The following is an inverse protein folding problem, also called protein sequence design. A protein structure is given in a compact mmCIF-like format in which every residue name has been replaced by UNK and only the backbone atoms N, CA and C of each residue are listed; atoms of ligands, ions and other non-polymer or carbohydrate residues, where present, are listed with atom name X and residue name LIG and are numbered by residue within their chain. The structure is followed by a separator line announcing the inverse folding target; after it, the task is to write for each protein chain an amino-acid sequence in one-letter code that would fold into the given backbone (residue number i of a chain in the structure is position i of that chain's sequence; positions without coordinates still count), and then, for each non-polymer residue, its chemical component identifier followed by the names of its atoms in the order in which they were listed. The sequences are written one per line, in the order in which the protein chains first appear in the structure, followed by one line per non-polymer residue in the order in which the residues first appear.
data_IF_435539116511
#
_entry.id   IF_435539116511
#
_cell.length_a   1.000
_cell.length_b   1.000
_cell.length_c   1.000
_cell.angle_alpha   90.00
_cell.angle_beta   90.00
_cell.angle_gamma   90.00
#
_symmetry.space_group_name_H-M   'P 1'
#
loop_
_entity.id
_entity.type
_entity.pdbx_description
1 polymer ?
#
# COMPACT_ATOMS: atom_id res chain seq x y z
N UNK A 1 12.53 -13.07 -15.58
CA UNK A 1 11.22 -13.57 -16.51
C UNK A 1 10.26 -13.59 -15.35
N UNK A 2 8.89 -12.59 -15.20
CA UNK A 2 8.37 -12.75 -14.04
C UNK A 2 7.68 -13.51 -14.59
N UNK A 3 6.77 -14.66 -13.78
CA UNK A 3 5.83 -15.37 -14.15
C UNK A 3 4.47 -14.81 -14.45
N UNK A 4 3.67 -14.92 -15.21
CA UNK A 4 2.35 -14.23 -15.67
C UNK A 4 1.08 -14.40 -14.36
N UNK A 5 1.00 -12.95 -14.16
CA UNK A 5 -0.58 -13.25 -12.96
C UNK A 5 -2.04 -13.62 -13.40
N UNK A 6 -2.35 -14.22 -13.51
CA UNK A 6 -3.93 -14.30 -13.73
C UNK A 6 -4.34 -13.90 -13.44
N UNK A 7 -5.66 -13.09 -13.05
CA UNK A 7 -7.07 -12.71 -12.64
C UNK A 7 -8.57 -13.11 -13.39
N UNK A 8 -9.21 -14.23 -12.46
CA UNK A 8 -10.03 -14.74 -12.80
C UNK A 8 -11.29 -14.22 -12.21
N UNK A 9 -12.51 -13.72 -13.10
CA UNK A 9 -13.46 -12.94 -12.60
C UNK A 9 -14.98 -12.83 -13.52
N UNK A 10 -15.46 -13.54 -12.91
CA UNK A 10 -17.00 -13.95 -13.43
C UNK A 10 -17.67 -12.61 -14.24
N UNK A 11 -18.06 -12.32 -15.47
CA UNK A 11 -18.39 -11.29 -16.06
C UNK A 11 -19.72 -10.95 -15.89
N UNK A 12 -20.67 -10.75 -14.38
CA UNK A 12 -21.58 -10.25 -14.20
C UNK A 12 -20.82 -8.99 -13.09
N UNK A 13 -19.93 -10.18 -11.96
CA UNK A 13 -19.06 -9.08 -11.06
C UNK A 13 -17.97 -8.20 -11.80
N UNK A 14 -17.81 -8.52 -12.84
CA UNK A 14 -16.84 -7.41 -13.17
C UNK A 14 -17.81 -6.55 -14.17
N UNK A 15 -18.76 -6.56 -14.69
CA UNK A 15 -19.67 -5.75 -15.52
C UNK A 15 -20.18 -4.42 -13.79
N UNK A 16 -20.67 -5.20 -12.84
CA UNK A 16 -21.31 -4.61 -12.07
C UNK A 16 -19.54 -3.85 -11.66
N UNK A 17 -18.52 -4.29 -11.56
CA UNK A 17 -17.24 -3.34 -10.66
C UNK A 17 -17.35 -2.09 -11.83
N UNK A 18 -17.61 -2.37 -13.00
CA UNK A 18 -17.68 -1.41 -14.34
C UNK A 18 -18.53 -0.28 -13.77
N UNK A 19 -20.04 -0.52 -13.00
CA UNK A 19 -21.41 0.61 -13.12
C UNK A 19 -21.04 0.90 -12.05
N UNK A 20 -20.18 0.80 -10.98
CA UNK A 20 -19.51 0.92 -10.18
C UNK A 20 -18.36 1.84 -10.01
N UNK A 21 -18.17 2.28 -11.15
CA UNK A 21 -17.08 2.57 -12.05
C UNK A 21 -15.70 2.40 -10.82
N UNK A 22 -15.62 1.02 -10.96
CA UNK A 22 -14.23 0.77 -10.17
C UNK A 22 -13.03 0.98 -10.62
N UNK A 23 -12.00 1.96 -10.72
CA UNK A 23 -10.85 2.11 -11.41
C UNK A 23 -10.28 1.01 -11.95
N UNK A 24 -9.78 -0.08 -11.44
CA UNK A 24 -9.11 -1.00 -11.61
C UNK A 24 -9.94 -1.80 -13.14
N UNK A 25 -11.28 -1.71 -12.77
CA UNK A 25 -12.00 -3.07 -13.91
C UNK A 25 -11.80 -1.54 -15.42
N UNK A 26 -12.00 -0.32 -15.20
CA UNK A 26 -12.12 0.45 -16.15
C UNK A 26 -11.14 0.65 -16.75
N UNK A 27 -10.00 0.37 -15.77
CA UNK A 27 -8.40 0.54 -16.90
C UNK A 27 -8.33 -0.64 -17.67
N UNK A 28 -8.32 -2.06 -17.04
CA UNK A 28 -8.44 -3.49 -17.69
C UNK A 28 -9.43 -2.95 -18.90
N UNK A 29 -10.28 -2.00 -19.07
CA UNK A 29 -11.48 -1.78 -20.13
C UNK A 29 -10.28 -0.95 -21.43
N UNK A 30 -9.95 0.11 -21.15
CA UNK A 30 -9.75 1.10 -21.80
C UNK A 30 -8.14 0.91 -22.11
N UNK A 31 -7.33 0.21 -21.34
CA UNK A 31 -6.11 -0.09 -21.68
C UNK A 31 -5.28 -1.82 -22.42
N UNK A 32 -6.41 -2.70 -21.50
CA UNK A 32 -6.11 -3.70 -21.94
C UNK A 32 -6.45 -4.19 -23.23
N UNK A 33 -5.28 -5.55 -23.71
CA UNK A 33 -5.72 -5.78 -25.49
C UNK A 33 -6.74 -7.11 -24.77
N UNK A 34 -7.46 -7.05 -25.42
CA UNK A 34 -8.51 -8.31 -25.49
C UNK A 34 -7.83 -9.26 -26.23
N UNK A 35 -7.35 -10.45 -26.03
CA UNK A 35 -6.85 -11.53 -26.73
C UNK A 35 -7.82 -12.35 -27.30
N UNK A 36 -8.83 -12.78 -26.68
CA UNK A 36 -9.86 -13.41 -27.18
C UNK A 36 -11.26 -12.73 -26.80
N UNK A 37 -12.46 -12.88 -27.61
CA UNK A 37 -13.59 -12.58 -27.37
C UNK A 37 -14.74 -13.89 -27.72
N UNK A 38 -15.65 -14.60 -27.06
CA UNK A 38 -16.50 -15.69 -27.70
C UNK A 38 -17.97 -15.02 -28.00
N UNK A 39 -17.69 -13.67 -28.02
CA UNK A 39 -18.99 -12.90 -28.50
C UNK A 39 -20.31 -12.80 -27.39
N UNK A 40 -20.58 -14.05 -26.40
CA UNK A 40 -21.27 -14.68 -26.08
C UNK A 40 -21.98 -13.59 -24.49
N UNK A 41 -21.08 -12.49 -24.16
CA UNK A 41 -21.14 -11.60 -22.95
C UNK A 41 -20.61 -10.20 -23.61
N UNK A 42 -21.44 -9.42 -23.43
CA UNK A 42 -21.09 -7.73 -23.42
C UNK A 42 -20.60 -7.06 -22.23
N UNK A 43 -19.61 -6.44 -22.69
CA UNK A 43 -18.96 -5.89 -21.31
C UNK A 43 -19.71 -4.34 -21.38
N UNK A 44 -19.73 -3.91 -19.86
CA UNK A 44 -20.63 -2.64 -19.68
C UNK A 44 -19.10 -1.45 -20.34
N UNK A 45 -19.59 -0.62 -20.81
CA UNK A 45 -18.81 0.46 -21.52
C UNK A 45 -18.59 1.10 -19.81
N UNK A 46 -17.42 1.29 -19.61
CA UNK A 46 -17.20 2.33 -18.61
C UNK A 46 -16.98 3.71 -18.95
N UNK A 47 -17.72 4.17 -17.58
CA UNK A 47 -18.11 5.33 -17.71
C UNK A 47 -17.18 6.59 -17.43
N UNK A 48 -17.01 7.57 -18.17
CA UNK A 48 -16.18 8.45 -17.37
C UNK A 48 -16.06 9.18 -16.50
N UNK A 49 -15.50 9.39 -15.26
CA UNK A 49 -15.51 9.81 -14.28
C UNK A 49 -15.14 11.24 -14.31
N UNK A 50 -15.89 12.23 -13.92
CA UNK A 50 -15.55 13.34 -13.86
C UNK A 50 -14.68 13.52 -12.59
N UNK A 51 -14.28 15.07 -12.61
CA UNK A 51 -13.16 15.44 -11.72
C UNK A 51 -13.81 15.55 -10.13
N UNK A 52 -14.98 15.76 -10.21
CA UNK A 52 -15.36 15.62 -8.78
C UNK A 52 -16.05 14.68 -8.31
N UNK A 53 -16.23 13.48 -9.23
CA UNK A 53 -16.75 11.94 -8.75
C UNK A 53 -14.86 11.22 -8.75
N UNK A 54 -14.33 12.01 -8.83
CA UNK A 54 -12.69 11.14 -8.88
C UNK A 54 -12.48 11.33 -7.40
N UNK A 55 -12.45 12.47 -6.92
CA UNK A 55 -11.99 13.22 -5.80
C UNK A 55 -12.86 12.70 -5.02
N UNK A 56 -13.86 12.73 -5.22
CA UNK A 56 -15.19 11.91 -4.05
C UNK A 56 -14.78 10.74 -3.62
N UNK A 57 -14.09 9.75 -4.80
CA UNK A 57 -13.89 8.41 -4.33
C UNK A 57 -12.43 8.19 -3.72
N UNK A 58 -11.57 8.97 -3.85
CA UNK A 58 -10.29 9.39 -3.56
C UNK A 58 -10.46 9.57 -2.02
N UNK A 59 -11.49 10.25 -1.52
CA UNK A 59 -11.32 10.95 -0.28
C UNK A 59 -11.93 10.43 0.79
N UNK A 60 -12.93 9.39 -0.19
CA UNK A 60 -13.84 8.32 0.84
C UNK A 60 -12.51 7.14 0.88
N UNK A 61 -12.18 6.96 0.19
CA UNK A 61 -10.72 5.41 0.26
C UNK A 61 -9.64 5.85 1.18
N UNK A 62 -9.26 7.12 1.31
CA UNK A 62 -8.23 8.11 1.81
C UNK A 62 -8.65 8.13 3.44
N UNK A 63 -9.99 8.38 3.94
CA UNK A 63 -10.60 8.44 4.65
C UNK A 63 -10.82 7.00 5.82
N UNK A 64 -10.82 6.01 5.08
CA UNK A 64 -10.69 4.50 4.91
C UNK A 64 -9.52 4.19 5.76
N UNK A 65 -8.65 4.35 4.84
CA UNK A 65 -7.32 4.33 5.19
C UNK A 65 -5.89 4.51 5.99
N UNK A 66 -6.21 6.45 5.93
CA UNK A 66 -5.45 6.70 6.68
C UNK A 66 -5.27 6.75 7.80
N UNK A 67 -6.58 6.90 8.76
CA UNK A 67 -6.65 6.70 10.41
C UNK A 67 -6.27 5.46 10.70
N UNK A 68 -6.44 4.46 10.46
CA UNK A 68 -5.75 2.81 10.46
C UNK A 68 -4.40 2.98 10.53
N UNK A 69 -3.54 3.77 9.79
CA UNK A 69 -2.31 4.15 9.56
C UNK A 69 -1.92 5.05 10.81
N UNK A 70 -2.69 6.03 11.64
CA UNK A 70 -2.82 6.37 12.87
C UNK A 70 -2.48 6.20 14.18
N UNK A 71 -3.77 5.01 13.66
CA UNK A 71 -4.01 4.30 14.96
C UNK A 71 -2.63 3.11 15.03
N UNK A 72 -2.00 2.70 13.83
CA UNK A 72 -0.69 1.81 14.12
C UNK A 72 0.22 2.73 14.37
N UNK A 73 0.30 3.85 14.42
CA UNK A 73 1.55 4.63 14.57
C UNK A 73 1.65 4.58 16.13
N UNK A 74 0.18 4.67 16.33
CA UNK A 74 0.17 5.07 17.99
C UNK A 74 0.52 3.98 18.96
N UNK A 75 -0.14 3.44 18.51
CA UNK A 75 0.14 1.74 18.99
C UNK A 75 1.76 1.29 18.94
N UNK A 76 2.74 1.58 18.00
CA UNK A 76 4.12 1.55 17.58
C UNK A 76 4.70 2.57 18.80
N UNK A 77 4.23 3.70 19.28
CA UNK A 77 5.11 4.66 19.83
C UNK A 77 4.60 3.92 21.63
N UNK A 78 3.50 3.35 21.62
CA UNK A 78 2.76 3.20 22.92
C UNK A 78 4.24 1.45 23.24
N UNK A 79 4.23 1.00 22.23
CA UNK A 79 4.61 -0.10 22.53
C UNK A 79 6.31 0.27 22.52
N UNK A 80 7.40 0.98 21.87
CA UNK A 80 7.89 2.04 22.63
C UNK A 80 8.47 2.06 23.81
N UNK A 81 7.47 2.89 24.15
CA UNK A 81 7.67 3.39 25.83
C UNK A 81 7.30 2.30 26.65
N UNK A 82 6.63 1.33 26.41
CA UNK A 82 6.78 0.30 26.75
C UNK A 82 7.98 -1.43 26.98
N UNK A 83 8.80 -0.92 25.83
CA UNK A 83 10.03 -1.99 25.62
C UNK A 83 9.93 -2.95 25.03
N UNK A 84 8.38 -2.57 24.07
CA UNK A 84 7.67 -3.95 23.26
C UNK A 84 8.32 -3.43 21.81
N UNK A 85 9.88 -3.78 21.75
CA UNK A 85 10.31 -2.82 20.37
C UNK A 85 9.94 -3.85 19.06
N UNK A 86 10.09 -5.13 19.24
CA UNK A 86 9.85 -6.22 17.93
C UNK A 86 7.92 -6.07 17.86
N UNK A 87 7.05 -5.58 18.75
CA UNK A 87 5.85 -5.24 18.43
C UNK A 87 5.60 -3.91 18.00
N UNK A 88 6.49 -3.35 18.28
CA UNK A 88 6.54 -1.39 17.77
C UNK A 88 6.90 -1.41 16.10
N UNK A 89 7.85 -2.58 15.97
CA UNK A 89 8.03 -2.41 14.47
C UNK A 89 7.09 -3.33 13.55
N UNK A 90 5.96 -4.24 14.01
CA UNK A 90 5.05 -4.39 13.76
C UNK A 90 4.04 -3.42 13.22
N UNK A 91 3.42 -3.15 14.18
CA UNK A 91 3.01 -1.69 14.12
C UNK A 91 3.48 -0.59 12.65
N UNK A 92 4.56 -0.42 13.17
CA UNK A 92 5.00 0.00 12.15
C UNK A 92 5.17 -0.53 10.74
N UNK A 93 5.29 -1.62 10.44
CA UNK A 93 4.92 -1.84 9.12
C UNK A 93 3.48 -1.85 8.33
N UNK A 94 2.76 -1.81 9.47
CA UNK A 94 1.41 -1.53 9.46
C UNK A 94 0.77 -0.83 8.88
N UNK A 95 1.55 0.18 9.94
CA UNK A 95 1.03 1.75 9.62
C UNK A 95 1.90 2.88 8.55
N UNK A 96 2.74 2.07 7.85
CA UNK A 96 3.65 2.02 6.58
C UNK A 96 2.83 1.51 5.29
N UNK A 97 2.31 0.78 5.67
CA UNK A 97 1.42 -0.26 4.25
C UNK A 97 0.09 0.86 4.29
N UNK A 98 -0.27 1.10 5.24
CA UNK A 98 -1.23 2.05 5.09
C UNK A 98 -1.14 3.65 4.57
N UNK A 99 0.02 3.83 4.96
CA UNK A 99 0.12 5.20 4.44
C UNK A 99 0.73 5.30 2.83
N UNK A 100 1.36 3.96 2.25
CA UNK A 100 1.19 4.24 1.10
C UNK A 100 0.16 3.47 0.28
N UNK A 101 -0.69 2.46 0.55
CA UNK A 101 -2.31 2.91 0.50
C UNK A 101 -3.09 4.22 0.06
N UNK A 102 -2.78 4.58 1.44
CA UNK A 102 -3.33 6.22 1.08
C UNK A 102 -2.87 6.88 -0.30
N UNK A 103 -1.30 6.67 -0.27
CA UNK A 103 -0.99 7.93 -1.32
C UNK A 103 -1.44 7.41 -2.76
N UNK A 104 -1.75 5.75 -2.82
CA UNK A 104 -1.80 5.17 -4.35
C UNK A 104 -3.25 5.58 -4.64
N UNK A 105 -4.27 5.40 -3.11
CA UNK A 105 -5.81 5.94 -3.43
C UNK A 105 -5.95 7.22 -4.37
N UNK A 106 -4.95 8.39 -3.41
CA UNK A 106 -4.88 9.48 -3.86
C UNK A 106 -4.76 10.17 -5.23
N UNK A 107 -3.19 9.59 -5.75
CA UNK A 107 -2.94 9.55 -7.05
C UNK A 107 -3.50 8.38 -7.96
N UNK A 108 -3.97 7.32 -7.91
CA UNK A 108 -4.09 6.68 -8.79
C UNK A 108 -5.60 5.77 -8.77
N UNK A 109 -6.15 6.03 -7.52
CA UNK A 109 -7.34 5.74 -7.03
C UNK A 109 -7.71 4.11 -6.79
N UNK A 110 -6.64 3.72 -7.04
CA UNK A 110 -6.69 2.27 -6.80
C UNK A 110 -5.27 1.93 -5.60
N UNK A 111 -6.19 0.63 -4.57
CA UNK A 111 -5.35 -0.04 -3.75
C UNK A 111 -4.38 -1.34 -4.44
N UNK A 112 -2.96 -1.14 -4.09
CA UNK A 112 -2.28 -2.12 -4.68
C UNK A 112 -2.68 -3.36 -3.92
N UNK A 113 -2.23 -4.69 -4.88
CA UNK A 113 -2.50 -5.63 -3.84
C UNK A 113 -1.12 -6.31 -3.42
N UNK A 114 0.23 -5.63 -3.12
CA UNK A 114 1.04 -6.49 -2.84
C UNK A 114 1.10 -5.66 -1.09
N UNK A 115 1.41 -6.34 -0.03
CA UNK A 115 1.96 -6.16 0.99
C UNK A 115 3.19 -5.76 1.10
N UNK A 116 4.23 -6.12 0.20
CA UNK A 116 5.63 -6.16 0.44
C UNK A 116 5.91 -3.97 0.46
N UNK A 117 6.62 -3.64 1.70
CA UNK A 117 6.80 -2.53 2.09
C UNK A 117 7.61 -1.98 0.39
N UNK A 118 8.91 -2.96 0.38
CA UNK A 118 9.51 -2.50 -1.27
C UNK A 118 8.69 -2.26 -2.46
N UNK A 119 8.03 -3.26 -2.75
CA UNK A 119 7.07 -3.11 -3.85
C UNK A 119 5.80 -1.53 -3.81
N UNK A 120 5.46 -0.94 -2.62
CA UNK A 120 4.87 -0.02 -2.16
C UNK A 120 5.29 1.27 -2.20
N UNK A 121 6.59 1.12 -1.82
CA UNK A 121 7.68 2.67 -1.86
C UNK A 121 8.13 2.89 -3.19
N UNK A 122 8.18 1.84 -3.93
CA UNK A 122 8.45 1.50 -5.36
C UNK A 122 7.69 2.44 -6.27
N UNK A 123 6.32 1.85 -5.99
CA UNK A 123 5.29 2.80 -6.56
C UNK A 123 5.18 3.93 -6.26
N UNK A 124 5.21 4.41 -4.96
CA UNK A 124 4.80 5.88 -4.51
C UNK A 124 5.98 6.84 -5.27
N UNK A 125 7.13 6.29 -4.27
CA UNK A 125 8.09 7.21 -4.76
C UNK A 125 8.08 8.30 -6.39
N UNK A 126 7.73 8.00 -7.14
CA UNK A 126 7.59 8.39 -8.52
C UNK A 126 6.65 9.67 -7.99
N UNK A 127 5.93 9.69 -7.68
CA UNK A 127 4.49 10.97 -7.21
C UNK A 127 5.10 12.09 -6.43
N UNK A 128 6.39 11.45 -5.35
CA UNK A 128 7.02 13.02 -4.87
C UNK A 128 8.38 12.62 -4.92
N UNK A 129 9.73 13.94 -5.34
CA UNK A 129 10.68 13.55 -4.17
C UNK A 129 10.72 13.30 -2.44
N UNK A 130 9.70 14.10 -1.83
CA UNK A 130 9.50 13.86 -0.25
C UNK A 130 9.60 12.27 -0.18
N UNK A 131 8.45 11.97 -0.85
CA UNK A 131 8.66 10.28 -1.06
C UNK A 131 9.46 9.74 -0.86
N UNK A 132 10.16 10.22 -2.73
CA UNK A 132 11.09 9.23 -2.42
C UNK A 132 12.21 9.36 -1.15
N UNK A 133 12.33 10.31 -0.63
CA UNK A 133 12.98 10.67 0.20
C UNK A 133 13.08 9.85 1.75
N UNK A 134 12.13 9.53 2.38
CA UNK A 134 11.59 8.93 2.72
C UNK A 134 12.22 8.26 3.81
N UNK A 135 12.62 6.54 2.77
CA UNK A 135 13.80 5.66 3.60
C UNK A 135 14.75 5.75 2.93
N UNK A 136 16.06 6.33 3.36
CA UNK A 136 17.31 6.42 2.72
C UNK A 136 18.30 5.13 3.09
N UNK A 137 19.04 5.21 1.79
CA UNK A 137 20.10 3.35 2.06
C UNK A 137 21.52 4.70 2.07
N UNK A 138 21.93 5.52 2.52
CA UNK A 138 23.27 5.65 2.87
C UNK A 138 24.27 5.15 3.55
N UNK A 139 23.58 5.04 4.66
CA UNK A 139 24.24 3.97 6.11
C UNK A 139 24.09 2.52 5.88
N UNK A 140 25.00 1.94 6.60
CA UNK A 140 24.02 -0.04 6.45
C UNK A 140 23.21 0.24 7.56
N UNK A 141 23.24 1.08 8.64
CA UNK A 141 22.13 1.30 9.80
C UNK A 141 21.32 1.20 9.09
N UNK A 142 20.61 2.88 8.25
CA UNK A 142 19.92 2.86 7.31
C UNK A 142 19.06 1.89 6.79
N UNK A 143 19.64 1.07 6.03
CA UNK A 143 19.57 -0.03 5.33
C UNK A 143 19.00 -1.18 6.10
N UNK A 144 19.94 -1.68 7.58
CA UNK A 144 19.22 -2.33 8.19
C UNK A 144 18.05 -2.16 9.15
N UNK A 145 17.70 -0.79 9.51
CA UNK A 145 16.03 -0.40 9.76
C UNK A 145 15.53 -0.75 8.76
N UNK A 146 15.73 -0.40 7.73
CA UNK A 146 14.51 -0.31 6.63
C UNK A 146 13.98 -2.22 6.35
N UNK A 147 15.28 -2.60 5.93
CA UNK A 147 15.08 -3.93 6.18
C UNK A 147 13.99 -5.05 7.39
N UNK A 148 14.64 -4.20 8.39
CA UNK A 148 13.71 -5.01 9.75
C UNK A 148 12.46 -4.60 9.86
N UNK A 149 12.10 -3.47 9.45
CA UNK A 149 10.80 -2.81 9.32
C UNK A 149 10.09 -3.36 7.89
N UNK A 150 10.53 -3.84 6.70
CA UNK A 150 10.18 -4.70 5.84
C UNK A 150 9.66 -6.17 6.39
N UNK A 151 10.34 -6.86 7.28
CA UNK A 151 10.37 -8.34 7.66
C UNK A 151 9.36 -8.35 8.99
N UNK A 152 9.30 -7.33 9.55
CA UNK A 152 8.20 -6.99 10.69
C UNK A 152 7.26 -7.53 10.66
N UNK A 153 6.74 -7.67 9.29
CA UNK A 153 5.02 -8.27 9.27
C UNK A 153 4.83 -9.94 9.66
N UNK A 154 6.14 -10.10 9.10
CA UNK A 154 6.12 -12.09 9.62
C UNK A 154 6.95 -12.66 10.89
N UNK A 155 8.09 -11.56 10.83
CA UNK A 155 9.35 -12.22 11.79
C UNK A 155 9.34 -11.86 13.12
N UNK A 156 8.36 -10.57 13.59
CA UNK A 156 7.93 -10.08 14.96
C UNK A 156 6.99 -11.17 15.51
N UNK A 157 6.34 -12.06 14.19
CA UNK A 157 5.36 -12.99 15.23
C UNK A 157 5.90 -14.49 15.64
N UNK A 158 6.97 -14.95 14.43
CA UNK A 158 7.33 -16.40 14.31
C UNK A 158 8.39 -16.57 14.03
N UNK A 159 9.36 -15.62 14.30
CA UNK A 159 11.30 -16.04 14.41
C UNK A 159 11.62 -14.95 15.70
N UNK A 160 11.61 -15.76 16.49
CA UNK A 160 12.30 -15.87 17.47
C UNK A 160 14.13 -14.81 17.48
N UNK A 161 14.60 -14.97 16.56
CA UNK A 161 15.82 -14.19 16.39
C UNK A 161 15.52 -12.85 15.86
N UNK A 162 14.59 -12.43 15.79
CA UNK A 162 14.03 -10.98 15.37
C UNK A 162 14.20 -10.18 16.26
N UNK A 163 15.19 -9.22 16.33
CA UNK A 163 15.20 -8.33 17.62
C UNK A 163 15.23 -7.22 17.27
N UNK A 164 14.84 -6.06 17.77
CA UNK A 164 14.86 -4.47 17.12
C UNK A 164 14.92 -3.91 18.50
N UNK A 165 16.08 -3.02 18.43
CA UNK A 165 16.38 -2.21 19.06
C UNK A 165 15.71 -0.45 19.76
N UNK A 166 16.01 -0.67 20.67
CA UNK A 166 15.16 0.81 20.97
C UNK A 166 15.58 1.82 19.76
N UNK A 167 17.35 1.79 19.45
CA UNK A 167 17.17 3.04 18.91
C UNK A 167 17.01 2.51 17.21
N UNK A 168 16.78 1.50 17.06
CA UNK A 168 16.60 1.38 15.53
C UNK A 168 14.80 1.09 15.37
N UNK A 169 14.13 0.98 16.41
CA UNK A 169 12.81 1.50 16.20
C UNK A 169 12.54 2.73 16.49
N UNK A 170 12.92 3.53 17.52
CA UNK A 170 13.05 4.78 17.30
C UNK A 170 13.52 5.50 15.75
N UNK A 171 14.37 5.08 15.23
CA UNK A 171 14.72 5.74 13.84
C UNK A 171 13.35 5.35 13.06
N UNK A 172 13.22 3.98 13.17
CA UNK A 172 12.16 3.91 12.14
C UNK A 172 10.78 4.36 12.42
N UNK A 173 10.54 4.76 13.27
CA UNK A 173 9.32 6.00 13.62
C UNK A 173 9.24 6.92 13.50
N UNK A 174 10.65 7.67 13.22
CA UNK A 174 10.87 8.93 12.41
C UNK A 174 10.52 8.86 10.98
N UNK A 175 11.13 7.95 10.37
CA UNK A 175 10.99 7.47 8.99
C UNK A 175 9.57 7.53 8.09
N UNK A 176 9.00 6.97 9.10
CA UNK A 176 7.28 6.77 8.58
C UNK A 176 6.73 7.74 9.61
N UNK A 177 6.87 8.43 10.20
CA UNK A 177 6.55 9.93 10.48
C UNK A 177 6.40 10.90 8.84
N UNK A 178 7.51 10.79 8.22
CA UNK A 178 7.97 11.63 7.18
C UNK A 178 6.51 10.94 5.88
N UNK A 179 6.22 10.22 5.96
CA UNK A 179 5.11 9.58 5.19
C UNK A 179 3.63 9.97 5.41
N UNK A 180 3.44 10.55 6.75
CA UNK A 180 2.18 11.13 7.27
C UNK A 180 2.04 12.76 6.43
#
# INVERSE_FOLDING_TARGET
HAAPQFIVEDINSFNKALDQKRYFYTDIVKEGIKLYDNKKFKLTKPHELSYKEIKDIATEEFNKCYPFAIGFMKYAYIALEDGMNELGAFQLHQACERLYYSIELVFVNYRPKSHKLKDLESKCKKYSHSIASVFLHHTDFEKHCYDLLCRAYIESRYNKDYVVTKEELTYMLQRVELLK
#
